data_IF_844416181896
#
_entry.id   IF_844416181896
#
_cell.length_a   1.000
_cell.length_b   1.000
_cell.length_c   1.000
_cell.angle_alpha   90.00
_cell.angle_beta   90.00
_cell.angle_gamma   90.00
#
_symmetry.space_group_name_H-M   'P 1'
#
loop_
_entity.id
_entity.type
_entity.pdbx_description
1 polymer ?
#
# COMPACT_ATOMS: atom_id res chain seq x y z
N UNK A 1 -27.98 15.28 61.61
CA UNK A 1 -27.00 14.03 61.36
C UNK A 1 -25.74 15.53 61.08
N UNK A 2 -24.95 15.62 62.03
CA UNK A 2 -23.97 16.42 62.49
C UNK A 2 -22.58 14.72 62.89
N UNK A 3 -21.15 15.70 62.06
CA UNK A 3 -20.67 14.57 61.05
C UNK A 3 -19.47 13.60 62.49
N UNK A 4 -19.08 12.46 61.86
CA UNK A 4 -17.40 11.86 62.36
C UNK A 4 -16.56 11.42 61.53
N UNK A 5 -15.63 11.46 61.60
CA UNK A 5 -14.74 11.57 62.20
C UNK A 5 -13.22 11.52 61.04
N UNK A 6 -12.39 12.71 60.72
CA UNK A 6 -11.08 12.62 61.36
C UNK A 6 -10.19 11.87 61.14
N UNK A 7 -8.86 12.04 60.81
CA UNK A 7 -7.78 11.45 60.41
C UNK A 7 -7.07 11.54 59.24
N UNK A 8 -5.68 12.33 59.82
CA UNK A 8 -4.62 12.69 58.62
C UNK A 8 -3.34 11.92 58.67
N UNK A 9 -2.64 12.05 57.86
CA UNK A 9 -1.29 11.99 57.37
C UNK A 9 -0.57 10.99 58.03
N UNK A 10 0.01 10.16 57.09
CA UNK A 10 1.05 9.86 56.84
C UNK A 10 2.05 9.96 55.51
N UNK A 11 3.10 10.62 55.16
CA UNK A 11 3.45 10.48 53.92
C UNK A 11 5.38 9.63 54.57
N UNK A 12 5.13 8.90 53.84
CA UNK A 12 6.81 8.50 53.58
C UNK A 12 6.96 7.71 52.25
N UNK A 13 7.34 8.84 51.48
CA UNK A 13 8.34 8.44 50.41
C UNK A 13 9.79 8.04 51.14
N UNK A 14 10.80 7.77 50.02
CA UNK A 14 10.94 7.29 48.94
C UNK A 14 11.24 5.64 48.55
N UNK A 15 11.61 5.27 47.08
CA UNK A 15 12.47 4.72 46.76
C UNK A 15 11.52 4.50 45.16
N UNK A 16 12.61 4.71 43.51
CA UNK A 16 12.88 4.70 42.54
C UNK A 16 14.28 4.18 42.71
N UNK A 17 14.53 3.37 41.56
CA UNK A 17 13.70 3.31 40.72
C UNK A 17 13.62 1.98 39.92
N UNK A 18 12.73 0.93 39.44
CA UNK A 18 12.87 -0.18 38.56
C UNK A 18 12.28 -0.10 37.25
N UNK A 19 13.28 0.10 35.92
CA UNK A 19 13.40 0.24 34.93
C UNK A 19 12.51 -0.78 34.77
N UNK A 20 11.35 -0.93 33.89
CA UNK A 20 10.58 -2.04 33.35
C UNK A 20 11.19 -1.28 31.62
N UNK A 21 11.94 -2.35 30.97
CA UNK A 21 12.05 -1.42 29.80
C UNK A 21 11.01 -1.41 29.18
N UNK A 22 11.44 -0.44 28.46
CA UNK A 22 10.76 -0.02 26.58
C UNK A 22 10.99 -1.12 25.84
N UNK A 23 9.20 -1.68 25.60
CA UNK A 23 9.69 -2.63 24.33
C UNK A 23 9.62 -1.64 23.30
N UNK A 24 10.27 -1.15 22.20
CA UNK A 24 9.87 -0.95 20.84
C UNK A 24 10.35 -2.48 20.24
N UNK A 25 9.46 -2.41 19.59
CA UNK A 25 9.70 -3.39 18.16
C UNK A 25 8.20 -4.46 17.82
N UNK A 26 7.24 -3.78 17.77
CA UNK A 26 6.34 -4.93 16.59
C UNK A 26 7.13 -5.18 15.34
N UNK A 27 7.68 -5.62 15.40
CA UNK A 27 8.41 -6.02 13.61
C UNK A 27 8.32 -7.60 13.18
N UNK A 28 7.33 -7.84 12.21
CA UNK A 28 7.05 -8.73 11.49
C UNK A 28 8.45 -8.96 10.65
N UNK A 29 8.99 -9.68 10.67
CA UNK A 29 10.20 -10.35 9.74
C UNK A 29 10.02 -12.22 11.05
N UNK A 30 9.92 -13.29 9.87
CA UNK A 30 10.61 -14.92 10.29
C UNK A 30 12.05 -14.57 10.24
N UNK A 31 12.93 -14.14 11.48
CA UNK A 31 14.07 -14.13 11.99
C UNK A 31 14.29 -14.90 12.66
N UNK A 32 15.22 -15.98 12.89
CA UNK A 32 15.57 -16.38 13.82
C UNK A 32 16.39 -15.45 14.79
N UNK A 33 15.86 -15.63 16.00
CA UNK A 33 16.37 -14.55 16.76
C UNK A 33 17.37 -14.17 16.90
N UNK A 34 18.29 -14.52 16.17
CA UNK A 34 19.86 -14.02 15.88
C UNK A 34 20.38 -12.65 16.17
N UNK A 35 21.10 -11.49 16.47
CA UNK A 35 21.29 -10.44 16.34
C UNK A 35 22.63 -10.41 15.19
N UNK A 36 22.62 -9.14 13.94
CA UNK A 36 23.53 -8.87 12.77
C UNK A 36 25.22 -9.89 13.16
N UNK A 37 25.53 -9.90 14.18
CA UNK A 37 27.16 -10.33 14.78
C UNK A 37 26.95 -11.71 14.68
N UNK A 38 26.04 -11.92 15.50
CA UNK A 38 25.86 -13.63 15.58
C UNK A 38 25.20 -14.02 14.29
N UNK A 39 24.77 -13.80 13.43
CA UNK A 39 24.48 -14.01 12.45
C UNK A 39 25.50 -14.23 11.26
N UNK A 40 26.53 -13.19 11.14
CA UNK A 40 27.22 -13.42 10.67
C UNK A 40 28.01 -14.37 11.06
N UNK A 41 28.06 -14.63 12.44
CA UNK A 41 29.77 -15.59 12.74
C UNK A 41 29.37 -17.01 11.99
N UNK A 42 27.80 -17.28 12.79
CA UNK A 42 26.69 -18.87 12.25
C UNK A 42 27.41 -19.15 10.42
N UNK A 43 27.38 -17.75 9.99
CA UNK A 43 27.30 -17.97 8.48
C UNK A 43 28.88 -18.40 8.29
N UNK A 44 29.85 -17.47 8.47
CA UNK A 44 31.02 -17.87 8.35
C UNK A 44 31.57 -19.31 9.24
N UNK A 45 30.86 -20.04 10.00
CA UNK A 45 31.11 -21.35 10.47
C UNK A 45 30.59 -22.33 9.61
N UNK A 46 29.44 -22.09 9.53
CA UNK A 46 28.50 -22.92 8.57
C UNK A 46 28.57 -23.16 6.97
N UNK A 47 28.71 -21.89 6.77
CA UNK A 47 28.81 -21.60 5.00
C UNK A 47 27.01 -22.31 4.99
N UNK A 48 25.87 -22.01 5.35
CA UNK A 48 24.78 -22.39 5.41
C UNK A 48 24.15 -21.06 4.25
N UNK A 49 23.73 -21.76 2.82
CA UNK A 49 23.52 -20.49 1.58
C UNK A 49 22.31 -19.91 2.35
N UNK A 50 21.39 -20.38 3.41
CA UNK A 50 20.20 -19.64 3.66
C UNK A 50 20.32 -18.92 4.44
N UNK A 51 21.52 -18.79 5.50
CA UNK A 51 22.00 -17.88 6.12
C UNK A 51 22.64 -16.86 5.87
N UNK A 52 23.50 -17.35 4.78
CA UNK A 52 24.46 -16.11 4.06
C UNK A 52 23.27 -15.38 3.30
N UNK A 53 21.80 -15.60 2.67
CA UNK A 53 21.39 -14.96 2.28
C UNK A 53 20.66 -13.97 2.64
N UNK A 54 20.41 -14.70 4.14
CA UNK A 54 19.39 -13.55 5.15
C UNK A 54 20.42 -12.28 5.82
N UNK A 55 22.09 -12.85 5.75
CA UNK A 55 22.83 -11.79 6.49
C UNK A 55 23.02 -10.94 5.27
N UNK A 56 23.58 -11.06 3.97
CA UNK A 56 23.32 -10.22 2.78
C UNK A 56 21.98 -9.49 2.97
N UNK A 57 20.71 -10.13 2.97
CA UNK A 57 19.40 -9.25 3.00
C UNK A 57 19.71 -8.25 4.10
N UNK A 58 19.86 -8.10 5.30
CA UNK A 58 20.20 -7.31 6.67
C UNK A 58 20.99 -6.55 6.58
N UNK A 59 22.24 -6.82 5.77
CA UNK A 59 23.44 -5.75 5.40
C UNK A 59 23.09 -5.21 4.50
N UNK A 60 22.20 -5.60 3.35
CA UNK A 60 22.25 -5.04 2.00
C UNK A 60 22.01 -3.12 2.53
N UNK A 61 22.10 -2.06 1.65
CA UNK A 61 21.92 -0.58 1.76
C UNK A 61 20.07 -0.89 1.70
N UNK A 62 19.35 0.39 2.55
CA UNK A 62 18.30 0.32 1.38
C UNK A 62 17.62 0.85 0.27
N UNK A 63 17.04 0.09 0.09
CA UNK A 63 16.54 0.71 -1.10
C UNK A 63 16.57 1.95 -1.54
N UNK A 64 16.35 2.68 -3.00
CA UNK A 64 16.52 4.27 -3.21
C UNK A 64 15.06 4.48 -3.01
N UNK A 65 14.55 5.22 -2.58
CA UNK A 65 13.63 5.71 -2.67
C UNK A 65 12.83 6.01 -4.04
N UNK A 66 11.84 5.33 -4.12
CA UNK A 66 10.64 5.12 -5.13
C UNK A 66 10.36 6.30 -5.47
N UNK A 67 10.79 6.52 -6.95
CA UNK A 67 10.06 8.17 -7.60
C UNK A 67 8.66 8.15 -7.18
N UNK A 68 7.94 9.83 -6.77
CA UNK A 68 7.18 9.86 -5.98
C UNK A 68 6.16 9.33 -7.70
N UNK A 69 4.35 8.83 -7.35
CA UNK A 69 4.06 8.25 -8.05
C UNK A 69 3.25 9.43 -9.24
N UNK A 70 3.21 10.45 -9.03
CA UNK A 70 3.08 12.02 -10.02
C UNK A 70 4.08 11.96 -10.90
N UNK A 71 5.11 11.99 -11.00
CA UNK A 71 6.44 12.34 -12.01
C UNK A 71 6.35 10.88 -13.14
N UNK A 72 5.25 10.17 -12.46
CA UNK A 72 5.91 8.94 -13.71
C UNK A 72 4.31 9.39 -14.93
N UNK A 73 4.99 8.75 -16.18
CA UNK A 73 4.05 8.77 -17.32
C UNK A 73 2.90 8.17 -16.90
N UNK A 74 1.56 8.58 -17.40
CA UNK A 74 0.53 7.92 -16.81
C UNK A 74 0.28 6.21 -17.29
N UNK A 75 1.23 5.97 -18.46
CA UNK A 75 1.55 4.49 -18.68
C UNK A 75 2.28 3.80 -18.27
N UNK A 76 3.19 4.49 -17.26
CA UNK A 76 4.09 3.34 -17.05
C UNK A 76 3.30 3.72 -15.26
N UNK A 77 2.29 4.36 -15.03
CA UNK A 77 1.63 4.57 -13.28
C UNK A 77 0.82 3.26 -13.90
N UNK A 78 0.19 3.31 -14.80
CA UNK A 78 -0.82 2.15 -14.95
C UNK A 78 -0.09 0.49 -15.13
N UNK A 79 1.08 0.58 -15.71
CA UNK A 79 1.80 -0.96 -16.22
C UNK A 79 2.22 -1.36 -14.53
N UNK A 80 2.79 -0.17 -13.47
CA UNK A 80 2.93 -0.46 -12.26
C UNK A 80 1.97 -0.86 -11.55
N UNK A 81 0.64 -0.62 -12.17
CA UNK A 81 -0.58 -0.49 -10.63
C UNK A 81 -0.83 -2.29 -10.18
N UNK A 82 -0.34 -3.34 -10.62
CA UNK A 82 -0.79 -4.36 -10.95
C UNK A 82 -0.04 -4.78 -9.31
N UNK A 83 -0.78 -5.21 -8.31
CA UNK A 83 -0.42 -6.00 -6.93
C UNK A 83 -0.27 -4.39 -5.99
N UNK A 84 -0.24 -3.06 -6.68
CA UNK A 84 -0.15 -1.76 -5.89
C UNK A 84 -0.98 -0.71 -5.63
N UNK A 85 -1.97 -1.54 -4.44
CA UNK A 85 -3.38 -0.77 -3.76
C UNK A 85 -2.98 0.81 -3.59
N UNK A 86 -2.15 1.28 -2.83
CA UNK A 86 -1.76 2.44 -2.89
C UNK A 86 -1.95 3.42 -4.03
N UNK A 87 -1.79 2.63 -5.05
CA UNK A 87 -1.48 3.63 -6.44
C UNK A 87 -3.04 3.88 -7.03
N UNK A 88 -4.07 3.26 -6.05
CA UNK A 88 -5.72 3.12 -6.75
C UNK A 88 -6.19 4.55 -7.02
N UNK A 89 -6.04 5.48 -5.57
CA UNK A 89 -6.63 6.35 -6.39
C UNK A 89 -5.48 7.73 -6.89
N UNK A 90 -4.15 7.51 -7.16
CA UNK A 90 -3.74 8.42 -7.72
C UNK A 90 -4.34 8.13 -8.78
N UNK A 91 -3.92 6.99 -10.20
CA UNK A 91 -4.28 6.52 -10.67
C UNK A 91 -5.82 6.91 -11.36
N UNK A 92 -7.07 6.94 -10.30
CA UNK A 92 -8.06 7.51 -10.72
C UNK A 92 -8.44 9.10 -11.43
N UNK A 93 -7.18 9.78 -10.22
CA UNK A 93 -7.34 10.87 -10.37
C UNK A 93 -6.42 11.36 -11.71
N UNK A 94 -5.33 10.83 -11.72
CA UNK A 94 -4.96 10.98 -13.17
C UNK A 94 -5.68 10.56 -14.42
N UNK A 95 -6.60 9.66 -14.05
CA UNK A 95 -7.65 9.22 -15.10
C UNK A 95 -8.54 10.47 -15.51
N UNK A 96 -9.25 10.60 -14.42
CA UNK A 96 -9.81 12.31 -14.40
C UNK A 96 -8.97 13.16 -15.06
N UNK A 97 -8.09 13.98 -14.66
CA UNK A 97 -7.46 14.61 -15.24
C UNK A 97 -7.27 14.79 -17.15
N UNK A 98 -6.57 13.18 -16.85
CA UNK A 98 -6.75 13.14 -18.76
C UNK A 98 -7.71 13.34 -19.14
N UNK A 99 -8.95 12.71 -18.64
CA UNK A 99 -10.24 12.61 -19.47
C UNK A 99 -11.13 14.11 -19.05
N UNK A 100 -10.48 14.83 -18.56
CA UNK A 100 -11.40 16.06 -18.16
C UNK A 100 -12.66 15.73 -17.12
N UNK A 101 -12.99 14.56 -16.85
CA UNK A 101 -14.63 14.09 -16.07
C UNK A 101 -13.95 14.35 -15.08
N UNK A 102 -14.40 15.05 -14.30
CA UNK A 102 -14.28 15.20 -12.61
C UNK A 102 -15.23 15.03 -11.39
N UNK A 103 -16.56 14.30 -12.41
CA UNK A 103 -17.99 14.09 -11.79
C UNK A 103 -17.51 13.10 -10.65
N UNK A 104 -17.92 13.03 -9.48
CA UNK A 104 -17.77 12.06 -8.57
C UNK A 104 -18.45 10.81 -8.62
N UNK A 105 -19.23 10.56 -9.42
CA UNK A 105 -19.70 9.01 -10.10
C UNK A 105 -18.33 8.76 -11.14
N UNK A 106 -17.56 9.36 -11.64
CA UNK A 106 -16.53 8.99 -12.51
C UNK A 106 -15.25 9.01 -12.17
N UNK A 107 -14.95 9.57 -11.09
CA UNK A 107 -13.82 9.49 -10.12
C UNK A 107 -14.00 7.79 -9.63
N UNK A 108 -15.38 7.77 -8.84
CA UNK A 108 -15.69 6.56 -8.35
C UNK A 108 -15.66 5.08 -9.50
N UNK A 109 -15.61 5.13 -10.71
CA UNK A 109 -15.63 4.92 -11.70
C UNK A 109 -14.05 4.08 -12.46
N UNK A 110 -13.74 5.00 -12.37
CA UNK A 110 -12.00 5.15 -12.41
C UNK A 110 -11.44 4.43 -11.17
N UNK A 111 -11.51 4.36 -9.93
CA UNK A 111 -11.13 3.66 -8.69
C UNK A 111 -11.18 2.58 -8.55
N UNK A 112 -12.88 2.12 -9.58
CA UNK A 112 -13.21 0.42 -9.99
C UNK A 112 -12.35 -0.52 -10.71
N UNK A 113 -12.65 0.97 -12.05
CA UNK A 113 -11.60 0.48 -12.69
C UNK A 113 -9.53 0.24 -12.40
N UNK A 114 -9.16 1.07 -11.71
CA UNK A 114 -8.25 0.65 -11.23
C UNK A 114 -7.76 -0.42 -10.07
N UNK A 115 -8.63 -0.66 -9.05
CA UNK A 115 -9.17 -1.90 -8.40
C UNK A 115 -8.99 -3.33 -9.01
N UNK A 116 -9.80 -3.41 -9.98
CA UNK A 116 -9.75 -4.48 -10.45
C UNK A 116 -8.66 -4.85 -11.49
N UNK A 117 -7.28 -3.73 -11.79
CA UNK A 117 -5.46 -3.70 -12.69
C UNK A 117 -4.98 -4.28 -11.21
N UNK A 118 -5.34 -3.19 -9.93
CA UNK A 118 -4.27 -3.78 -8.68
C UNK A 118 -4.40 -4.75 -7.94
N UNK A 119 -6.20 -5.28 -8.31
CA UNK A 119 -6.16 -6.93 -7.56
C UNK A 119 -6.52 -7.89 -8.47
N UNK A 120 -5.20 -7.41 -9.97
CA UNK A 120 -4.88 -8.38 -11.06
C UNK A 120 -6.20 -9.19 -11.14
N UNK A 121 -7.60 -8.71 -10.85
CA UNK A 121 -8.65 -9.26 -11.75
C UNK A 121 -8.42 -8.92 -13.61
N UNK A 122 -8.02 -7.78 -13.63
CA UNK A 122 -7.25 -7.49 -15.11
C UNK A 122 -6.34 -6.95 -15.33
N UNK A 123 -5.73 -7.46 -16.86
CA UNK A 123 -4.59 -7.15 -16.99
C UNK A 123 -4.36 -5.46 -17.30
N UNK A 124 -3.34 -4.69 -16.42
CA UNK A 124 -3.04 -3.38 -16.85
C UNK A 124 -3.36 -3.25 -18.69
N UNK A 125 -2.91 -4.00 -19.40
CA UNK A 125 -2.85 -3.54 -20.85
C UNK A 125 -4.26 -2.85 -21.52
N UNK A 126 -4.90 -3.55 -20.81
CA UNK A 126 -6.63 -3.71 -21.11
C UNK A 126 -6.94 -1.82 -20.65
N UNK A 127 -6.50 -1.38 -19.48
CA UNK A 127 -6.58 -0.41 -19.01
C UNK A 127 -5.64 1.03 -19.26
N UNK A 128 -4.55 0.61 -20.32
CA UNK A 128 -4.07 1.18 -21.14
C UNK A 128 -4.55 1.26 -22.40
N UNK A 129 -4.83 0.73 -22.83
CA UNK A 129 -5.71 0.54 -24.38
C UNK A 129 -6.77 1.69 -24.21
N UNK A 130 -8.13 1.22 -23.25
CA UNK A 130 -9.16 2.09 -23.14
C UNK A 130 -8.62 3.67 -23.00
N UNK A 131 -7.75 3.90 -21.95
CA UNK A 131 -7.01 5.40 -22.53
C UNK A 131 -6.81 5.48 -23.49
N UNK A 132 -5.92 5.00 -24.23
CA UNK A 132 -5.53 5.26 -25.71
C UNK A 132 -6.82 5.65 -26.21
N UNK A 133 -7.87 4.75 -26.50
CA UNK A 133 -9.10 5.18 -26.94
C UNK A 133 -9.52 6.34 -26.79
N UNK A 134 -9.94 6.65 -25.43
CA UNK A 134 -10.22 7.89 -25.07
C UNK A 134 -9.90 9.01 -25.26
N UNK A 135 -7.97 8.83 -25.24
CA UNK A 135 -7.02 9.95 -25.71
C UNK A 135 -7.33 10.90 -27.14
N UNK A 136 -7.93 9.39 -28.11
CA UNK A 136 -7.99 9.75 -29.53
C UNK A 136 -8.35 11.20 -30.23
N UNK A 137 -8.15 11.49 -30.95
CA UNK A 137 -9.05 12.94 -31.31
C UNK A 137 -10.10 12.97 -31.96
N UNK A 138 -10.80 11.20 -31.78
CA UNK A 138 -12.25 11.80 -32.33
C UNK A 138 -13.26 11.30 -31.13
N UNK A 139 -12.41 11.06 -30.29
CA UNK A 139 -12.95 11.35 -28.39
C UNK A 139 -13.98 12.29 -28.44
N UNK A 140 -15.03 12.74 -28.50
CA UNK A 140 -15.78 13.80 -28.11
C UNK A 140 -16.40 13.89 -26.76
N UNK A 141 -16.33 13.08 -26.22
CA UNK A 141 -16.53 12.45 -24.23
C UNK A 141 -15.45 11.45 -24.06
N UNK A 142 -13.85 12.07 -23.74
CA UNK A 142 -12.86 11.05 -23.32
C UNK A 142 -13.29 10.07 -21.98
N UNK A 143 -13.90 10.65 -21.00
CA UNK A 143 -14.56 10.04 -19.90
C UNK A 143 -15.59 8.66 -19.96
N UNK A 144 -16.35 9.30 -20.97
CA UNK A 144 -17.12 7.89 -21.21
C UNK A 144 -16.90 6.95 -22.37
N UNK A 145 -15.77 7.76 -23.09
CA UNK A 145 -15.36 6.83 -24.35
C UNK A 145 -14.42 5.61 -23.34
N UNK A 146 -13.63 6.05 -22.22
CA UNK A 146 -13.07 5.57 -21.28
C UNK A 146 -13.65 4.18 -20.62
N UNK A 147 -15.06 4.82 -20.25
CA UNK A 147 -15.64 3.66 -19.49
C UNK A 147 -16.58 2.61 -20.60
N UNK A 148 -16.34 3.44 -21.83
CA UNK A 148 -17.19 2.52 -22.69
C UNK A 148 -16.15 0.89 -23.23
N UNK A 149 -15.12 1.57 -23.41
CA UNK A 149 -14.06 0.95 -23.95
C UNK A 149 -13.73 -0.07 -22.66
N UNK A 150 -13.74 0.08 -21.83
CA UNK A 150 -13.40 -0.60 -20.23
C UNK A 150 -14.80 -1.63 -19.80
N UNK A 151 -16.13 -1.18 -20.21
CA UNK A 151 -16.83 -2.40 -20.23
C UNK A 151 -17.10 -3.13 -21.34
N UNK A 152 -16.52 -3.24 -22.52
CA UNK A 152 -16.77 -4.20 -23.78
C UNK A 152 -15.50 -5.07 -23.49
N UNK A 153 -14.45 -4.29 -23.01
CA UNK A 153 -13.26 -5.20 -22.95
C UNK A 153 -13.53 -6.01 -21.51
N UNK A 154 -14.05 -5.60 -20.53
CA UNK A 154 -14.04 -6.25 -18.92
C UNK A 154 -15.78 -6.74 -18.69
N UNK A 155 -16.26 -7.59 -19.66
CA UNK A 155 -17.90 -7.58 -19.21
C UNK A 155 -18.13 -7.96 -18.20
N UNK A 156 -17.40 -8.96 -17.16
CA UNK A 156 -17.61 -9.83 -16.15
C UNK A 156 -17.59 -8.88 -14.91
N UNK A 157 -16.51 -8.28 -14.67
CA UNK A 157 -15.15 -7.23 -13.61
C UNK A 157 -16.77 -6.22 -13.28
N UNK A 158 -17.73 -5.98 -13.68
CA UNK A 158 -18.77 -5.16 -13.61
C UNK A 158 -19.93 -5.36 -12.82
N UNK A 159 -19.81 -7.37 -12.77
CA UNK A 159 -21.41 -8.12 -12.25
C UNK A 159 -20.84 -8.64 -11.14
N UNK A 160 -19.56 -8.71 -10.81
CA UNK A 160 -19.64 -9.32 -9.38
C UNK A 160 -19.28 -8.19 -8.32
N UNK A 161 -19.86 -7.41 -8.48
CA UNK A 161 -20.48 -6.59 -7.38
C UNK A 161 -21.22 -6.99 -6.64
N UNK A 162 -21.54 -7.70 -6.31
CA UNK A 162 -22.46 -8.33 -5.25
C UNK A 162 -21.76 -8.23 -3.47
N UNK A 163 -22.94 -7.85 -3.13
CA UNK A 163 -22.47 -7.51 -1.14
C UNK A 163 -21.75 -7.97 -0.41
N UNK A 164 -20.64 -8.00 -0.39
CA UNK A 164 -19.77 -8.55 0.31
C UNK A 164 -20.63 -8.41 2.16
N UNK A 165 -20.90 -10.02 2.33
CA UNK A 165 -21.64 -10.24 3.67
C UNK A 165 -20.80 -10.22 4.91
#
# INVERSE_FOLDING_TARGET
>A
SSPSAAGQRRETRPSAPRSAARRPGLGLGLGLGLDLAELARVVGETADPILAAELARRTAPPAPPEPPPQTLPTAELLAALPGRHDLILVVARRLCEETGDFQPASLRTFEKMAEAVATRAVPPEVLIDCRRQALSPQAGHKGKVLVAAWKRDTPHVLKSGGPLS
#
